data_IF_948236076143
#
_entry.id   IF_948236076143
#
_cell.length_a   1.000
_cell.length_b   1.000
_cell.length_c   1.000
_cell.angle_alpha   90.00
_cell.angle_beta   90.00
_cell.angle_gamma   90.00
#
_symmetry.space_group_name_H-M   'P 1'
#
loop_
_entity.id
_entity.type
_entity.pdbx_description
1 polymer ?
#
# COMPACT_ATOMS: atom_id res chain seq x y z
N UNK A 1 30.71 22.25 0.33
CA UNK A 1 29.32 21.75 0.79
C UNK A 1 28.33 22.48 -0.90
N UNK A 2 27.42 21.56 -1.44
CA UNK A 2 26.63 22.41 -2.76
C UNK A 2 25.82 24.07 -1.79
N UNK A 3 26.12 24.91 -2.74
CA UNK A 3 25.47 26.37 -2.35
C UNK A 3 24.20 26.53 -2.81
N UNK A 4 23.23 25.38 -3.87
CA UNK A 4 22.17 25.47 -4.07
C UNK A 4 21.56 24.20 -4.20
N UNK A 5 20.77 24.25 -3.30
CA UNK A 5 19.79 22.54 -2.92
C UNK A 5 18.79 22.39 -4.26
N UNK A 6 18.69 21.37 -4.75
CA UNK A 6 17.32 20.74 -5.22
C UNK A 6 16.34 20.99 -4.47
N UNK A 7 14.96 21.18 -5.31
CA UNK A 7 13.60 21.12 -4.40
C UNK A 7 14.03 19.58 -4.19
N UNK A 8 13.28 19.25 -2.87
CA UNK A 8 13.04 17.73 -2.47
C UNK A 8 12.15 16.97 -2.93
N UNK A 9 12.53 15.69 -3.94
CA UNK A 9 11.61 14.97 -4.34
C UNK A 9 11.37 13.56 -3.61
N UNK A 10 9.72 13.49 -3.68
CA UNK A 10 9.54 12.20 -2.41
C UNK A 10 9.11 11.42 -3.60
N UNK A 11 9.09 9.98 -3.29
CA UNK A 11 8.78 9.27 -3.73
C UNK A 11 7.21 8.78 -3.84
N UNK A 12 6.08 8.10 -4.45
CA UNK A 12 5.17 8.17 -4.49
C UNK A 12 4.67 6.56 -4.62
N UNK A 13 3.84 6.40 -3.70
CA UNK A 13 3.30 4.84 -3.45
C UNK A 13 2.86 4.36 -5.13
N UNK A 14 2.23 4.99 -5.80
CA UNK A 14 2.60 4.16 -7.40
C UNK A 14 3.42 4.51 -7.91
N UNK A 15 4.98 5.35 -7.67
CA UNK A 15 5.36 4.79 -8.70
C UNK A 15 6.48 3.87 -8.05
N UNK A 16 6.09 3.71 -6.60
CA UNK A 16 7.19 2.40 -5.60
C UNK A 16 5.99 1.16 -7.06
N UNK A 17 5.07 1.12 -6.61
CA UNK A 17 4.35 0.02 -7.34
C UNK A 17 4.50 -0.68 -8.59
N UNK A 18 4.82 0.71 -9.52
CA UNK A 18 5.02 0.65 -11.03
C UNK A 18 6.70 -0.09 -10.94
N UNK A 19 7.77 0.41 -10.46
CA UNK A 19 8.58 -0.37 -10.36
C UNK A 19 8.92 -1.33 -9.55
N UNK A 20 7.70 -1.90 -8.78
CA UNK A 20 7.88 -3.04 -8.84
C UNK A 20 7.10 -4.29 -9.71
N UNK A 21 6.34 -3.37 -10.32
CA UNK A 21 5.67 -4.49 -11.51
C UNK A 21 6.95 -4.63 -12.61
N UNK A 22 7.82 -3.71 -12.86
CA UNK A 22 8.66 -3.64 -14.10
C UNK A 22 9.93 -4.83 -13.50
N UNK A 23 9.89 -5.51 -12.24
CA UNK A 23 11.08 -6.27 -11.36
C UNK A 23 9.94 -7.78 -11.21
N UNK A 24 9.25 -8.20 -11.89
CA UNK A 24 8.25 -9.21 -12.14
C UNK A 24 8.29 -10.16 -10.68
N UNK A 25 8.51 -9.20 -9.87
CA UNK A 25 8.71 -10.02 -8.42
C UNK A 25 7.30 -10.40 -7.74
N UNK A 26 6.40 -9.50 -8.02
CA UNK A 26 5.43 -9.16 -6.75
C UNK A 26 3.78 -8.81 -7.47
N UNK A 27 4.04 -10.05 -8.71
CA UNK A 27 2.54 -10.38 -9.12
C UNK A 27 1.44 -11.31 -7.96
N UNK A 28 0.60 -10.76 -7.59
CA UNK A 28 -0.44 -11.37 -6.42
C UNK A 28 0.13 -10.86 -4.90
N UNK A 29 1.16 -10.33 -4.72
CA UNK A 29 1.00 -9.37 -3.43
C UNK A 29 0.15 -8.47 -2.98
N UNK A 30 -0.70 -8.77 -1.94
CA UNK A 30 -1.63 -7.44 -1.05
C UNK A 30 -0.58 -6.76 -0.66
N UNK A 31 -1.06 -5.04 -0.65
CA UNK A 31 -0.26 -4.09 -0.08
C UNK A 31 -1.04 -3.45 0.71
N UNK A 32 -0.12 -3.01 1.82
CA UNK A 32 -0.91 -1.42 2.12
C UNK A 32 -0.45 -0.51 2.01
N UNK A 33 -0.56 0.84 1.32
CA UNK A 33 -0.39 2.07 1.26
C UNK A 33 -0.86 3.27 2.15
N UNK A 34 0.28 3.83 2.92
CA UNK A 34 -0.02 4.92 4.07
C UNK A 34 0.97 5.89 3.46
N UNK A 35 -0.04 7.13 3.87
CA UNK A 35 0.40 8.53 3.39
C UNK A 35 -0.28 9.06 4.70
N UNK A 36 1.25 10.16 5.17
CA UNK A 36 1.18 11.20 6.07
C UNK A 36 0.71 10.45 7.23
N UNK A 37 1.45 9.23 8.00
CA UNK A 37 1.27 8.66 8.89
C UNK A 37 1.36 9.69 10.09
N UNK A 38 0.74 9.94 10.97
CA UNK A 38 0.55 10.87 12.59
C UNK A 38 0.26 12.32 11.84
N UNK A 39 -0.69 12.61 11.04
CA UNK A 39 -1.25 13.54 10.55
C UNK A 39 -2.78 13.45 11.17
N UNK A 40 -3.09 14.59 11.76
CA UNK A 40 -4.97 14.12 12.14
C UNK A 40 -5.59 14.45 11.07
N UNK A 41 -5.56 15.27 10.30
CA UNK A 41 -6.37 15.88 9.25
C UNK A 41 -6.55 14.65 7.90
N UNK A 42 -5.16 14.42 7.48
CA UNK A 42 -4.46 13.97 5.93
C UNK A 42 -4.28 12.37 5.90
N UNK A 43 -3.77 11.69 7.05
CA UNK A 43 -3.51 10.33 6.86
C UNK A 43 -4.66 9.40 6.21
N UNK A 44 -3.57 9.14 5.90
CA UNK A 44 -4.18 7.68 4.31
C UNK A 44 -3.81 6.02 4.58
N UNK A 45 -5.08 5.78 5.39
CA UNK A 45 -3.97 4.18 5.23
C UNK A 45 -5.04 2.74 3.71
N UNK A 46 -5.02 2.56 2.72
CA UNK A 46 -5.55 2.08 2.04
C UNK A 46 -4.98 0.47 1.77
N UNK A 47 -5.92 -0.53 1.80
CA UNK A 47 -4.97 -1.99 1.78
C UNK A 47 -6.32 -2.65 0.08
N UNK A 48 -4.77 -3.46 -0.62
CA UNK A 48 -5.30 -4.15 -1.36
C UNK A 48 -4.27 -4.75 -2.22
N UNK A 49 -4.48 -5.10 -3.21
CA UNK A 49 -3.86 -5.72 -4.51
C UNK A 49 -3.15 -4.66 -4.79
N UNK A 50 -1.49 -4.58 -5.18
CA UNK A 50 -0.84 -3.74 -6.14
C UNK A 50 -1.49 -3.03 -7.12
N UNK A 51 -2.35 -4.19 -8.03
CA UNK A 51 -2.77 -2.96 -8.62
C UNK A 51 -4.25 -2.14 -8.60
N UNK A 52 -4.75 -2.62 -7.57
CA UNK A 52 -5.66 -1.64 -6.70
C UNK A 52 -5.05 -0.23 -6.05
N UNK A 53 -4.10 -0.31 -5.41
CA UNK A 53 -3.41 0.91 -4.79
C UNK A 53 -2.92 1.36 -6.26
N UNK A 54 -2.43 0.68 -7.02
CA UNK A 54 -1.85 1.86 -8.79
C UNK A 54 -2.60 3.03 -8.60
N UNK A 55 -4.07 2.61 -8.66
CA UNK A 55 -5.07 3.49 -9.18
C UNK A 55 -5.69 4.84 -8.18
N UNK A 56 -5.13 4.54 -6.72
CA UNK A 56 -5.21 5.04 -5.57
C UNK A 56 -4.55 6.94 -5.43
N UNK A 57 -5.07 7.41 -4.86
CA UNK A 57 -4.55 8.71 -4.89
C UNK A 57 -4.37 8.90 -2.71
N UNK A 58 -2.97 8.99 -2.91
CA UNK A 58 -2.51 9.01 -1.40
C UNK A 58 -2.14 10.31 -0.89
N UNK A 59 -2.09 11.27 -2.15
CA UNK A 59 -2.34 12.86 -2.10
C UNK A 59 -0.98 13.30 -1.53
N UNK A 60 -0.43 14.09 -0.63
CA UNK A 60 0.95 14.98 -0.36
C UNK A 60 1.75 13.65 0.24
N UNK A 61 2.94 14.07 -0.17
CA UNK A 61 4.08 13.21 0.62
C UNK A 61 4.27 13.41 2.29
N UNK A 62 4.52 12.59 3.16
CA UNK A 62 4.99 11.63 3.02
C UNK A 62 4.28 10.37 2.77
N UNK A 63 5.23 9.00 1.81
CA UNK A 63 4.19 7.82 1.75
C UNK A 63 4.98 6.68 1.89
N UNK A 64 4.53 5.62 2.54
CA UNK A 64 5.01 4.00 2.97
C UNK A 64 4.44 3.43 1.94
N UNK A 65 4.58 1.78 1.60
CA UNK A 65 4.32 0.74 1.12
C UNK A 65 4.78 -0.23 2.02
N UNK A 66 3.89 -1.16 2.50
CA UNK A 66 3.66 -1.97 2.93
C UNK A 66 3.85 -3.38 2.17
N UNK A 67 4.67 -4.51 2.09
CA UNK A 67 4.30 -5.85 1.34
C UNK A 67 3.73 -6.79 2.40
N UNK A 68 2.63 -7.39 2.29
CA UNK A 68 2.13 -8.20 3.21
C UNK A 68 2.42 -9.70 3.09
N UNK A 69 3.40 -10.93 3.50
CA UNK A 69 3.69 -11.49 3.77
C UNK A 69 3.02 -12.77 3.42
N UNK A 70 3.30 -13.35 3.06
CA UNK A 70 2.40 -14.99 3.08
C UNK A 70 1.94 -15.77 4.15
N UNK A 71 2.56 -15.31 5.35
CA UNK A 71 1.02 -15.59 6.96
C UNK A 71 1.51 -14.12 7.39
N UNK A 72 0.12 -14.22 7.84
CA UNK A 72 -0.78 -13.16 8.50
C UNK A 72 -1.62 -13.68 9.39
N UNK A 73 -1.33 -13.05 10.72
CA UNK A 73 -2.61 -13.48 11.69
C UNK A 73 -3.73 -13.12 11.73
N UNK A 74 -4.76 -13.82 12.16
CA UNK A 74 -6.36 -14.09 12.07
C UNK A 74 -6.88 -12.26 11.94
N UNK A 75 -5.95 -12.15 13.37
CA UNK A 75 -6.44 -10.41 14.13
C UNK A 75 -5.93 -9.17 12.65
N UNK A 76 -4.91 -9.34 12.10
CA UNK A 76 -4.29 -8.35 11.14
C UNK A 76 -5.05 -8.14 9.98
N UNK A 77 -5.63 -9.34 9.33
CA UNK A 77 -6.68 -9.66 8.52
C UNK A 77 -7.93 -8.76 8.37
N UNK A 78 -8.38 -9.11 10.03
CA UNK A 78 -9.43 -8.05 10.20
C UNK A 78 -9.21 -6.80 10.01
N UNK A 79 -8.02 -6.13 10.84
CA UNK A 79 -7.53 -5.15 10.83
C UNK A 79 -7.68 -4.54 9.68
N UNK A 80 -6.50 -5.29 8.47
CA UNK A 80 -6.61 -4.77 7.41
C UNK A 80 -7.62 -4.90 6.37
N UNK A 81 -8.65 -5.10 6.62
CA UNK A 81 -10.14 -5.78 6.42
C UNK A 81 -10.95 -4.17 6.08
N UNK A 82 -10.58 -3.21 7.16
CA UNK A 82 -11.53 -2.04 7.69
C UNK A 82 -11.07 -1.03 7.05
N UNK A 83 -9.66 -0.79 6.13
CA UNK A 83 -9.13 -0.20 5.00
C UNK A 83 -8.63 -0.85 4.03
N UNK A 84 -9.40 -1.84 3.74
CA UNK A 84 -9.33 -2.45 2.25
C UNK A 84 -10.29 -1.59 1.24
N UNK A 85 -9.28 -1.16 0.43
CA UNK A 85 -10.24 -0.46 -1.15
C UNK A 85 -11.48 -1.18 -1.11
N UNK A 86 -11.48 -2.07 -1.67
CA UNK A 86 -12.59 -3.31 -2.05
C UNK A 86 -12.69 -4.31 -0.80
N UNK A 87 -14.17 -4.40 -0.14
CA UNK A 87 -13.90 -5.27 0.87
C UNK A 87 -14.22 -6.86 -0.07
N UNK A 88 -15.03 -6.52 -1.19
CA UNK A 88 -15.60 -7.68 -1.65
C UNK A 88 -14.11 -8.62 -1.86
N UNK A 89 -13.88 -7.96 -3.16
CA UNK A 89 -12.32 -8.25 -3.91
C UNK A 89 -11.69 -8.79 -2.37
N UNK A 90 -11.43 -8.29 -1.09
CA UNK A 90 -10.41 -8.59 -0.28
C UNK A 90 -10.92 -9.84 0.84
N UNK A 91 -12.16 -10.21 1.13
CA UNK A 91 -12.79 -11.54 1.77
C UNK A 91 -12.54 -12.34 0.35
N UNK A 92 -12.73 -12.15 -0.58
CA UNK A 92 -12.42 -13.24 -1.45
C UNK A 92 -10.36 -13.88 -2.01
N UNK A 93 -9.77 -12.59 -1.41
CA UNK A 93 -8.85 -12.95 -1.34
C UNK A 93 -7.94 -13.99 -0.18
N UNK A 94 -8.89 -13.49 0.79
CA UNK A 94 -8.78 -13.98 2.44
C UNK A 94 -9.08 -15.24 2.46
N UNK A 95 -10.42 -15.98 1.49
CA UNK A 95 -10.81 -16.99 1.60
C UNK A 95 -10.11 -18.01 0.86
N UNK A 96 -9.28 -17.14 -0.48
CA UNK A 96 -8.50 -18.29 -1.70
C UNK A 96 -7.39 -18.68 -0.58
N UNK A 97 -6.45 -17.63 0.21
CA UNK A 97 -4.80 -17.35 0.38
C UNK A 97 -4.84 -17.96 1.69
N UNK A 98 -5.87 -17.60 3.06
CA UNK A 98 -5.91 -17.96 4.04
C UNK A 98 -6.80 -18.94 4.53
N UNK A 99 -8.07 -19.31 3.60
CA UNK A 99 -9.07 -20.58 3.58
C UNK A 99 -10.19 -19.97 5.04
N UNK A 100 -9.90 -19.49 5.45
CA UNK A 100 -10.98 -18.09 6.46
C UNK A 100 -11.88 -17.86 6.13
#
# INVERSE_FOLDING_TARGET
GKKIYEPPRYMTINKAIQQLFEIEETRKQEAIGIARLGSFTDQQIKVGTLNQLLIQDFGSPLHSLVIVGSRVHVLEIDFMRFFAVDKQVYNEIVKKDYGI
#
